data_IF_716325738406
#
_entry.id   IF_716325738406
#
_cell.length_a   1.000
_cell.length_b   1.000
_cell.length_c   1.000
_cell.angle_alpha   90.00
_cell.angle_beta   90.00
_cell.angle_gamma   90.00
#
_symmetry.space_group_name_H-M   'P 1'
#
loop_
_entity.id
_entity.type
_entity.pdbx_description
1 polymer ?
#
# COMPACT_ATOMS: atom_id res chain seq x y z
N UNK A 1 9.42 36.18 -0.20
CA UNK A 1 9.32 34.38 -0.09
C UNK A 1 8.53 33.65 -1.13
N UNK A 2 7.41 34.40 -1.67
CA UNK A 2 6.03 34.12 -2.21
C UNK A 2 6.05 33.89 -3.27
N UNK A 3 6.91 34.21 -4.28
CA UNK A 3 7.27 34.69 -5.84
C UNK A 3 7.71 33.52 -6.26
N UNK A 4 8.70 32.66 -5.90
CA UNK A 4 9.63 31.35 -6.40
C UNK A 4 8.84 30.08 -5.96
N UNK A 5 8.07 29.77 -5.54
CA UNK A 5 7.66 28.37 -5.63
C UNK A 5 5.87 28.29 -6.80
N UNK A 6 5.68 29.19 -7.48
CA UNK A 6 4.88 29.26 -8.79
C UNK A 6 5.53 28.74 -9.83
N UNK A 7 6.99 29.27 -10.11
CA UNK A 7 7.49 28.75 -11.35
C UNK A 7 7.98 27.78 -11.27
N UNK A 8 8.32 26.64 -10.28
CA UNK A 8 8.68 25.30 -10.28
C UNK A 8 7.63 25.01 -10.84
N UNK A 9 6.67 24.63 -10.26
CA UNK A 9 5.02 24.05 -10.82
C UNK A 9 4.58 24.54 -12.24
N UNK A 10 4.93 25.52 -12.97
CA UNK A 10 4.42 26.08 -14.31
C UNK A 10 5.97 24.85 -15.18
N UNK A 11 6.85 25.06 -14.58
CA UNK A 11 8.03 24.65 -15.71
C UNK A 11 8.08 23.31 -15.97
N UNK A 12 6.90 22.42 -14.86
CA UNK A 12 6.32 20.95 -14.81
C UNK A 12 5.59 20.42 -15.98
N UNK A 13 4.65 21.66 -16.21
CA UNK A 13 3.97 21.41 -17.14
C UNK A 13 3.98 21.49 -18.29
N UNK A 14 5.79 22.12 -18.45
CA UNK A 14 5.73 22.51 -20.38
C UNK A 14 6.66 21.32 -20.46
N UNK A 15 6.76 20.56 -19.94
CA UNK A 15 7.97 19.39 -20.47
C UNK A 15 7.23 18.63 -21.28
N UNK A 16 5.74 18.42 -21.70
CA UNK A 16 5.30 17.25 -23.07
C UNK A 16 5.64 17.97 -24.36
N UNK A 17 5.76 19.29 -23.93
CA UNK A 17 6.16 19.86 -25.49
C UNK A 17 7.21 20.13 -26.03
N UNK A 18 8.48 19.89 -25.30
CA UNK A 18 9.89 19.84 -25.58
C UNK A 18 9.58 18.50 -25.87
N UNK A 19 9.41 17.19 -25.92
CA UNK A 19 9.57 15.68 -25.97
C UNK A 19 8.87 15.92 -27.28
N UNK A 20 7.90 15.97 -28.11
CA UNK A 20 7.76 15.84 -29.06
C UNK A 20 8.48 16.84 -30.57
N UNK A 21 8.48 18.20 -29.86
CA UNK A 21 9.84 19.18 -30.88
C UNK A 21 10.86 18.35 -31.08
N UNK A 22 11.54 17.55 -30.01
CA UNK A 22 13.06 17.11 -30.49
C UNK A 22 13.14 15.54 -30.88
N UNK A 23 12.08 14.90 -31.08
CA UNK A 23 12.45 13.71 -31.70
C UNK A 23 12.21 13.86 -33.53
N UNK A 24 11.66 15.48 -33.96
CA UNK A 24 12.07 15.80 -34.84
C UNK A 24 13.15 16.39 -35.41
N UNK A 25 14.07 16.33 -34.63
CA UNK A 25 15.18 17.10 -34.86
C UNK A 25 16.24 16.13 -35.05
N UNK A 26 16.50 15.03 -33.76
CA UNK A 26 17.65 14.42 -33.99
C UNK A 26 18.23 13.49 -34.62
N UNK A 27 17.06 12.49 -35.24
CA UNK A 27 17.55 11.86 -36.69
C UNK A 27 17.83 10.50 -35.76
N UNK A 28 17.57 10.05 -34.43
CA UNK A 28 17.92 9.20 -33.88
C UNK A 28 16.29 8.27 -33.93
N UNK A 29 16.63 7.04 -35.32
CA UNK A 29 15.74 6.49 -35.00
C UNK A 29 15.93 5.05 -34.41
N UNK A 30 15.51 5.00 -33.39
CA UNK A 30 15.47 3.73 -32.60
C UNK A 30 15.18 2.39 -34.17
N UNK A 31 15.71 1.79 -34.56
CA UNK A 31 15.27 0.88 -35.17
C UNK A 31 15.03 0.10 -34.06
N UNK A 32 13.38 -0.38 -34.94
CA UNK A 32 12.93 -1.31 -34.17
C UNK A 32 13.63 -2.62 -34.56
N UNK A 33 14.11 -3.28 -33.90
CA UNK A 33 14.55 -5.07 -33.46
C UNK A 33 13.52 -5.38 -34.18
N UNK A 34 13.42 -5.67 -35.26
CA UNK A 34 12.12 -6.63 -35.60
C UNK A 34 12.96 -8.31 -35.47
N UNK A 35 12.78 -8.33 -34.60
CA UNK A 35 12.97 -9.97 -34.57
C UNK A 35 12.43 -10.76 -35.74
N UNK A 36 12.59 -11.05 -37.12
CA UNK A 36 12.24 -11.15 -38.04
C UNK A 36 11.63 -12.72 -37.57
N UNK A 37 10.26 -12.97 -37.53
CA UNK A 37 10.01 -14.14 -37.24
C UNK A 37 10.07 -15.37 -38.56
N UNK A 38 11.34 -15.41 -39.36
CA UNK A 38 12.08 -16.16 -40.22
C UNK A 38 12.95 -17.15 -39.59
N UNK A 39 13.53 -16.53 -38.79
CA UNK A 39 14.65 -17.44 -38.19
C UNK A 39 13.83 -18.46 -36.94
N UNK A 40 12.75 -18.57 -36.44
CA UNK A 40 11.96 -19.46 -35.93
C UNK A 40 11.26 -20.65 -36.71
N UNK A 41 11.12 -19.87 -37.93
CA UNK A 41 10.03 -20.99 -38.75
C UNK A 41 11.26 -22.20 -38.87
N UNK A 42 12.57 -22.00 -39.25
CA UNK A 42 13.25 -23.70 -39.31
C UNK A 42 13.89 -24.29 -38.62
N UNK A 43 13.32 -23.98 -36.93
CA UNK A 43 13.46 -24.88 -36.03
C UNK A 43 12.29 -25.18 -35.39
N UNK A 44 10.87 -25.18 -36.11
CA UNK A 44 10.10 -25.33 -35.72
C UNK A 44 9.85 -27.44 -36.16
N UNK A 45 10.12 -28.28 -36.69
CA UNK A 45 10.28 -29.12 -36.97
C UNK A 45 10.15 -30.53 -36.03
N UNK A 46 10.86 -30.08 -34.99
CA UNK A 46 11.58 -31.36 -34.14
C UNK A 46 11.10 -30.94 -32.70
N UNK A 47 10.40 -29.85 -32.15
CA UNK A 47 10.01 -29.70 -30.99
C UNK A 47 8.63 -29.99 -30.86
N UNK A 48 8.73 -31.26 -30.18
CA UNK A 48 7.36 -31.99 -29.11
C UNK A 48 6.28 -30.79 -29.03
N UNK A 49 5.49 -30.73 -29.66
CA UNK A 49 4.48 -29.31 -30.00
C UNK A 49 3.72 -29.50 -28.63
N UNK A 50 3.80 -29.93 -27.60
CA UNK A 50 2.41 -30.44 -26.60
C UNK A 50 3.70 -29.97 -25.32
N UNK A 51 4.53 -29.99 -25.27
CA UNK A 51 5.52 -29.23 -24.48
C UNK A 51 6.03 -28.30 -24.14
N UNK A 52 5.89 -27.51 -25.32
CA UNK A 52 6.66 -25.77 -25.44
C UNK A 52 5.91 -24.85 -24.27
N UNK A 53 6.53 -24.02 -24.15
CA UNK A 53 6.93 -22.49 -23.42
C UNK A 53 6.26 -21.37 -24.39
N UNK A 54 5.76 -20.78 -24.19
CA UNK A 54 5.15 -19.44 -24.73
C UNK A 54 5.56 -18.50 -23.75
N UNK A 55 6.51 -17.39 -24.31
CA UNK A 55 6.79 -16.46 -24.45
C UNK A 55 5.64 -15.31 -24.55
N UNK A 56 5.14 -14.75 -23.55
CA UNK A 56 4.22 -13.39 -23.90
C UNK A 56 4.43 -12.05 -23.30
N UNK A 57 4.49 -10.81 -24.31
CA UNK A 57 5.06 -9.64 -23.63
C UNK A 57 4.13 -9.01 -23.71
N UNK A 58 3.49 -7.85 -23.02
CA UNK A 58 2.27 -7.03 -23.20
C UNK A 58 2.79 -5.53 -22.07
N UNK A 59 2.30 -4.42 -22.15
CA UNK A 59 2.26 -3.69 -21.64
C UNK A 59 2.60 -3.41 -20.17
N UNK A 60 2.54 -4.81 -19.56
CA UNK A 60 2.75 -5.63 -18.28
C UNK A 60 4.20 -5.96 -17.58
N UNK A 61 4.99 -6.19 -18.92
CA UNK A 61 6.01 -6.64 -18.51
C UNK A 61 5.94 -8.46 -19.90
N UNK A 62 6.63 -8.86 -18.99
CA UNK A 62 6.11 -10.48 -20.23
C UNK A 62 6.36 -11.65 -18.99
N UNK A 63 5.35 -12.67 -19.19
CA UNK A 63 5.40 -13.89 -18.93
C UNK A 63 5.61 -15.47 -19.82
N UNK A 64 5.86 -15.99 -19.08
CA UNK A 64 6.30 -17.13 -19.79
C UNK A 64 5.33 -18.40 -19.27
N UNK A 65 4.67 -18.98 -20.27
CA UNK A 65 3.17 -19.74 -19.81
C UNK A 65 3.62 -21.49 -20.07
N UNK A 66 3.12 -22.38 -19.86
CA UNK A 66 3.43 -23.59 -20.74
C UNK A 66 1.97 -23.55 -21.43
N UNK A 67 2.17 -24.27 -22.36
CA UNK A 67 1.08 -24.79 -23.55
C UNK A 67 -0.38 -25.00 -23.05
N UNK A 68 -0.30 -25.62 -21.95
CA UNK A 68 -1.17 -26.15 -21.46
C UNK A 68 -2.14 -25.12 -20.92
N UNK A 69 -1.44 -23.83 -20.08
CA UNK A 69 -1.66 -22.82 -18.83
C UNK A 69 -1.79 -23.47 -17.78
N UNK A 70 -0.79 -24.44 -17.24
CA UNK A 70 -0.65 -24.81 -16.01
C UNK A 70 0.22 -24.45 -15.35
N UNK A 71 1.23 -23.76 -15.97
CA UNK A 71 2.56 -23.73 -15.40
C UNK A 71 2.66 -21.76 -16.14
N UNK A 72 2.52 -21.08 -15.27
CA UNK A 72 2.81 -19.49 -15.27
C UNK A 72 3.97 -18.72 -14.76
N UNK A 73 5.19 -18.46 -15.42
CA UNK A 73 6.03 -17.43 -14.57
C UNK A 73 5.73 -16.29 -15.40
N UNK A 74 5.86 -15.19 -14.39
CA UNK A 74 5.80 -13.83 -14.22
C UNK A 74 6.98 -12.82 -13.75
N UNK A 75 7.94 -12.97 -14.01
CA UNK A 75 9.08 -11.67 -13.42
C UNK A 75 8.60 -10.39 -13.27
N UNK A 76 8.30 -9.13 -12.24
CA UNK A 76 8.35 -8.09 -12.00
C UNK A 76 9.21 -7.26 -11.53
N UNK A 77 9.36 -6.07 -11.55
CA UNK A 77 10.08 -4.92 -11.16
C UNK A 77 9.51 -4.08 -10.89
N UNK A 78 9.28 -3.20 -9.53
CA UNK A 78 8.93 -2.20 -9.23
C UNK A 78 10.04 -1.17 -8.29
N UNK A 79 10.08 0.11 -8.78
CA UNK A 79 10.70 0.83 -8.09
C UNK A 79 10.14 2.49 -7.61
N UNK A 80 10.66 2.82 -6.72
CA UNK A 80 10.29 4.59 -6.78
C UNK A 80 11.40 5.09 -5.88
N UNK A 81 11.90 6.56 -6.62
CA UNK A 81 12.49 7.38 -6.34
C UNK A 81 11.76 8.67 -5.88
N UNK A 82 12.07 9.16 -4.71
CA UNK A 82 11.25 10.61 -3.67
C UNK A 82 12.25 10.93 -3.57
N UNK A 83 11.84 12.71 -4.01
CA UNK A 83 12.53 14.05 -3.45
C UNK A 83 11.77 14.14 -2.29
N UNK A 84 11.88 14.47 -0.99
CA UNK A 84 11.05 15.19 -0.15
C UNK A 84 11.73 16.58 0.60
N UNK A 85 10.80 17.52 0.68
CA UNK A 85 11.22 18.76 1.65
C UNK A 85 10.14 18.99 2.76
N UNK A 86 10.44 18.93 4.16
CA UNK A 86 9.69 19.13 4.99
C UNK A 86 10.10 20.69 5.62
N UNK A 87 8.92 21.23 6.28
CA UNK A 87 9.33 22.06 6.35
C UNK A 87 8.62 22.38 7.99
N UNK A 88 9.20 22.68 9.03
CA UNK A 88 8.61 22.70 10.47
C UNK A 88 8.29 24.13 11.13
N UNK A 89 6.90 24.40 12.00
CA UNK A 89 6.69 25.44 12.26
C UNK A 89 7.65 25.95 13.43
N UNK A 90 8.42 27.02 13.11
CA UNK A 90 8.71 27.57 14.95
C UNK A 90 8.54 27.64 15.81
N UNK A 91 7.61 27.98 16.56
CA UNK A 91 7.02 28.20 17.75
C UNK A 91 7.34 26.88 18.41
N UNK A 92 6.89 25.41 17.72
CA UNK A 92 6.58 24.23 18.49
C UNK A 92 8.61 23.80 18.31
N UNK A 93 9.45 24.12 17.21
CA UNK A 93 10.69 23.53 17.57
C UNK A 93 11.84 24.37 18.38
N UNK A 94 11.07 25.55 18.61
CA UNK A 94 12.05 26.24 20.41
C UNK A 94 11.75 26.06 21.10
N UNK A 95 10.40 25.69 21.77
CA UNK A 95 9.93 25.67 22.70
C UNK A 95 9.82 23.61 22.63
N UNK A 96 10.32 22.96 21.94
CA UNK A 96 10.54 21.32 22.24
C UNK A 96 12.45 21.38 21.77
N UNK A 97 12.65 21.69 21.60
CA UNK A 97 14.14 21.43 21.18
C UNK A 97 15.42 22.93 21.25
N UNK A 98 14.83 23.95 21.36
CA UNK A 98 15.51 25.15 21.61
C UNK A 98 16.42 25.26 19.85
N UNK A 99 15.44 24.94 18.58
CA UNK A 99 15.51 25.41 17.40
C UNK A 99 15.24 26.09 16.44
N UNK A 100 15.70 26.97 16.00
CA UNK A 100 15.05 27.99 15.09
C UNK A 100 14.90 27.17 13.79
N UNK A 101 13.18 27.37 13.10
CA UNK A 101 12.97 27.18 11.25
C UNK A 101 13.71 25.52 11.24
N UNK A 102 13.89 24.54 11.08
CA UNK A 102 14.20 23.61 10.45
C UNK A 102 13.81 22.89 9.73
N UNK A 103 13.85 23.38 8.43
CA UNK A 103 13.68 22.29 7.04
C UNK A 103 14.76 21.57 6.90
N UNK A 104 13.91 20.07 6.61
CA UNK A 104 15.22 19.32 6.00
C UNK A 104 14.68 18.80 4.63
N UNK A 105 15.46 18.42 3.63
CA UNK A 105 15.55 17.85 2.23
C UNK A 105 16.06 16.72 2.12
N UNK A 106 15.40 15.77 0.99
CA UNK A 106 16.35 14.74 1.19
C UNK A 106 15.94 13.92 -0.33
N UNK A 107 16.66 12.69 -0.56
CA UNK A 107 16.63 11.85 -1.62
C UNK A 107 16.04 10.54 -0.94
N UNK A 108 15.19 9.50 -1.41
CA UNK A 108 14.82 8.34 -0.76
C UNK A 108 14.37 7.72 -1.79
N UNK A 109 14.52 6.19 -1.85
CA UNK A 109 13.92 5.02 -2.47
C UNK A 109 12.95 4.05 -1.58
N UNK A 110 11.97 4.39 -1.36
CA UNK A 110 10.98 3.94 -0.72
C UNK A 110 11.07 2.36 -1.08
N UNK A 111 10.62 1.67 -2.30
CA UNK A 111 11.05 0.59 -2.85
C UNK A 111 11.54 0.53 -4.41
N UNK A 112 12.45 -0.56 -4.15
CA UNK A 112 12.63 -1.31 -5.05
C UNK A 112 12.95 -3.03 -5.09
N UNK A 113 11.71 -3.71 -5.75
CA UNK A 113 11.10 -4.73 -5.45
C UNK A 113 11.27 -5.18 -6.61
N UNK A 114 12.28 -6.67 -6.61
CA UNK A 114 11.94 -7.89 -8.03
C UNK A 114 11.40 -8.95 -6.97
N UNK A 115 10.95 -9.42 -7.52
CA UNK A 115 9.75 -10.91 -7.75
C UNK A 115 9.59 -11.24 -8.90
N UNK A 116 8.55 -12.17 -8.56
CA UNK A 116 8.32 -13.12 -9.65
C UNK A 116 6.79 -14.03 -9.11
N UNK A 117 5.63 -13.70 -9.92
CA UNK A 117 4.33 -14.35 -9.49
C UNK A 117 4.21 -15.47 -10.67
N UNK A 118 3.61 -16.33 -10.16
CA UNK A 118 3.02 -17.23 -11.55
C UNK A 118 1.88 -18.03 -10.64
N UNK A 119 1.59 -19.08 -11.26
CA UNK A 119 0.54 -20.57 -11.11
C UNK A 119 1.60 -21.77 -11.32
N UNK A 120 1.56 -22.88 -10.71
CA UNK A 120 2.05 -23.77 -10.96
C UNK A 120 0.88 -25.07 -10.74
N UNK A 121 0.60 -25.97 -11.45
CA UNK A 121 -0.22 -27.02 -11.37
C UNK A 121 -1.87 -26.67 -12.21
N UNK A 122 -1.73 -25.00 -12.51
CA UNK A 122 -3.59 -24.50 -12.44
C UNK A 122 -4.19 -24.29 -11.58
N UNK A 123 -3.70 -24.68 -10.47
CA UNK A 123 -4.08 -24.72 -9.00
C UNK A 123 -3.11 -24.10 -7.76
N UNK A 124 -1.90 -23.70 -8.28
CA UNK A 124 -1.12 -23.66 -6.91
C UNK A 124 -0.83 -21.93 -7.41
N UNK A 125 -1.09 -20.66 -6.94
CA UNK A 125 -0.73 -19.47 -7.13
C UNK A 125 0.49 -19.32 -6.04
N UNK A 126 1.34 -18.05 -6.58
CA UNK A 126 2.54 -18.32 -6.06
C UNK A 126 2.95 -16.94 -6.07
N UNK A 127 3.50 -16.13 -5.12
CA UNK A 127 4.73 -14.82 -5.32
C UNK A 127 5.86 -15.10 -4.57
N UNK A 128 6.96 -14.61 -4.53
CA UNK A 128 8.10 -14.32 -4.09
C UNK A 128 8.55 -12.81 -4.61
N UNK A 129 8.70 -11.82 -3.44
CA UNK A 129 9.61 -10.77 -3.92
C UNK A 129 10.52 -9.92 -2.78
N UNK A 130 11.57 -9.55 -3.10
CA UNK A 130 12.36 -8.77 -2.50
C UNK A 130 12.34 -7.64 -2.29
N UNK A 131 12.40 -7.06 -1.26
CA UNK A 131 12.92 -4.93 -1.46
C UNK A 131 14.19 -4.86 -1.56
N UNK A 132 14.96 -4.46 -2.60
CA UNK A 132 16.31 -4.35 -1.75
C UNK A 132 16.52 -2.93 -1.02
N UNK A 133 15.73 -1.86 -1.50
CA UNK A 133 15.56 -0.60 -0.33
C UNK A 133 15.49 -1.01 0.83
N UNK A 134 14.89 -2.26 1.29
CA UNK A 134 15.19 -2.40 2.82
C UNK A 134 15.48 -2.98 3.73
N UNK A 135 15.83 -2.59 4.99
CA UNK A 135 17.10 -2.97 5.76
C UNK A 135 16.56 -4.38 6.72
N UNK A 136 17.22 -4.97 7.49
CA UNK A 136 16.79 -6.00 7.97
C UNK A 136 15.86 -7.47 7.32
N UNK A 137 14.75 -7.72 8.36
CA UNK A 137 13.84 -8.45 8.25
C UNK A 137 13.23 -8.24 7.04
N UNK A 138 12.76 -6.86 6.59
CA UNK A 138 11.97 -6.63 5.65
C UNK A 138 12.79 -6.72 4.25
N UNK A 139 13.95 -6.92 3.83
CA UNK A 139 14.17 -7.52 2.38
C UNK A 139 13.75 -8.47 1.64
N UNK A 140 12.55 -10.06 2.89
CA UNK A 140 11.63 -10.24 2.30
C UNK A 140 9.99 -9.89 2.35
N UNK A 141 9.71 -9.30 1.17
CA UNK A 141 8.62 -8.54 1.32
C UNK A 141 7.46 -8.93 1.57
N UNK A 142 7.39 -9.73 0.39
CA UNK A 142 6.15 -10.92 0.45
C UNK A 142 7.02 -12.51 -0.11
N UNK A 143 6.27 -13.77 0.44
CA UNK A 143 7.05 -14.95 -0.01
C UNK A 143 5.31 -15.75 0.28
N UNK A 144 5.02 -16.24 -0.44
CA UNK A 144 3.40 -16.78 -0.19
C UNK A 144 3.20 -17.98 -1.30
N UNK A 145 2.01 -19.47 -1.47
CA UNK A 145 1.53 -20.20 -1.46
C UNK A 145 0.19 -19.90 -2.02
N UNK A 146 -0.91 -20.39 -2.82
CA UNK A 146 -2.44 -19.94 -2.44
C UNK A 146 -2.68 -21.00 -3.59
N UNK A 147 -3.48 -21.93 -2.79
CA UNK A 147 -4.01 -23.09 -3.41
C UNK A 147 -5.57 -22.78 -3.30
N UNK A 148 -5.99 -22.98 -4.88
CA UNK A 148 -7.37 -22.41 -5.36
C UNK A 148 -8.53 -23.91 -5.44
N UNK A 149 -9.11 -24.39 -4.49
CA UNK A 149 -10.36 -25.37 -4.16
C UNK A 149 -11.03 -25.21 -5.38
N UNK A 150 -11.86 -23.71 -4.74
CA UNK A 150 -12.68 -22.92 -5.83
C UNK A 150 -12.21 -21.28 -5.91
N UNK A 151 -13.26 -21.05 -7.15
CA UNK A 151 -13.53 -19.48 -6.89
C UNK A 151 -13.62 -18.65 -5.63
N UNK A 152 -13.96 -19.44 -5.26
CA UNK A 152 -15.39 -19.08 -3.32
C UNK A 152 -14.16 -19.81 -2.52
N UNK A 153 -13.28 -20.64 -2.94
CA UNK A 153 -12.56 -20.95 -1.57
C UNK A 153 -11.52 -21.21 -1.58
N UNK A 154 -10.02 -20.43 -1.12
CA UNK A 154 -8.58 -20.40 -1.47
C UNK A 154 -7.95 -20.71 -0.37
N UNK A 155 -6.85 -21.03 -0.19
CA UNK A 155 -5.78 -21.40 0.89
C UNK A 155 -4.56 -20.78 0.66
N UNK A 156 -4.35 -19.23 1.80
CA UNK A 156 -2.84 -18.72 1.54
C UNK A 156 -1.85 -19.57 2.58
N UNK A 157 -0.60 -19.56 2.03
CA UNK A 157 0.50 -19.76 3.55
C UNK A 157 1.51 -18.85 2.96
N UNK A 158 2.14 -18.16 4.11
CA UNK A 158 3.43 -17.37 3.88
C UNK A 158 3.37 -16.56 4.12
N UNK A 159 4.34 -15.62 3.48
CA UNK A 159 4.50 -13.98 4.22
C UNK A 159 3.56 -13.36 3.59
N UNK A 160 2.95 -12.63 3.96
CA UNK A 160 1.89 -11.69 2.83
C UNK A 160 0.94 -10.53 3.77
N UNK A 161 0.43 -9.54 3.16
CA UNK A 161 -0.09 -8.70 3.40
C UNK A 161 -1.90 -8.91 4.69
N UNK A 162 -1.90 -8.30 5.84
CA UNK A 162 -2.81 -9.13 6.28
C UNK A 162 -4.26 -8.55 6.13
N UNK A 163 -5.47 -9.00 6.32
CA UNK A 163 -6.58 -8.71 5.40
C UNK A 163 -7.18 -7.18 6.35
N UNK A 164 -6.61 -6.24 6.30
CA UNK A 164 -7.30 -5.11 6.63
C UNK A 164 -7.16 -3.88 5.93
N UNK A 165 -8.26 -3.57 5.37
CA UNK A 165 -9.00 -2.76 4.12
C UNK A 165 -8.68 -2.37 2.84
N UNK A 166 -9.08 -1.36 2.06
CA UNK A 166 -8.65 -1.44 0.65
C UNK A 166 -7.74 -0.74 0.12
N UNK A 167 -7.10 0.15 0.89
CA UNK A 167 -6.30 1.12 1.04
C UNK A 167 -5.10 0.34 0.98
N UNK A 168 -4.96 -0.42 2.25
CA UNK A 168 -3.84 -1.06 2.27
C UNK A 168 -3.41 -2.35 1.29
N UNK A 169 -4.77 -2.82 1.17
CA UNK A 169 -4.56 -4.28 0.11
C UNK A 169 -4.19 -3.57 -1.35
N UNK A 170 -4.62 -2.54 -1.85
CA UNK A 170 -3.93 -1.86 -2.93
C UNK A 170 -2.66 -1.96 -3.29
N UNK A 171 -2.33 -2.84 -4.49
CA UNK A 171 -1.55 -2.89 -5.20
C UNK A 171 -0.51 -1.42 -5.02
N UNK A 172 1.00 -1.17 -4.59
CA UNK A 172 1.61 0.19 -4.04
C UNK A 172 1.99 0.80 -5.16
N UNK A 173 1.87 0.13 -6.41
CA UNK A 173 1.78 1.40 -7.68
C UNK A 173 0.29 2.07 -8.43
N UNK A 174 -0.46 1.41 -8.01
CA UNK A 174 -2.13 1.84 -8.10
C UNK A 174 -2.33 2.78 -7.13
N UNK A 175 -2.13 3.06 -6.21
CA UNK A 175 -2.10 4.41 -5.14
C UNK A 175 -2.37 5.58 -5.71
N UNK A 176 -3.54 6.51 -5.28
CA UNK A 176 -3.61 7.44 -5.81
C UNK A 176 -2.13 8.43 -4.95
N UNK A 177 -1.77 8.37 -3.74
CA UNK A 177 -1.03 8.88 -2.93
C UNK A 177 0.49 8.80 -3.12
N UNK A 178 1.45 9.20 -3.27
CA UNK A 178 2.88 8.22 -2.87
C UNK A 178 2.77 7.56 -1.55
N UNK A 179 2.12 8.37 -0.81
CA UNK A 179 2.16 7.51 1.01
C UNK A 179 0.61 6.99 1.18
N UNK A 180 0.76 5.62 1.91
CA UNK A 180 -0.63 5.54 2.90
C UNK A 180 -1.01 6.90 3.69
N UNK A 181 -2.75 7.11 3.97
CA UNK A 181 -2.98 7.62 4.79
C UNK A 181 -2.23 7.19 6.01
N UNK A 182 -1.60 8.15 6.95
CA UNK A 182 -0.74 7.98 8.56
C UNK A 182 -2.07 7.54 9.09
N UNK A 183 -3.02 7.88 9.50
CA UNK A 183 -3.99 7.04 10.20
C UNK A 183 -4.27 5.44 10.40
N UNK A 184 -3.96 5.17 8.91
CA UNK A 184 -4.10 3.32 8.61
C UNK A 184 -3.05 3.08 8.91
N UNK A 185 -1.82 3.62 8.60
CA UNK A 185 -0.04 3.31 9.12
C UNK A 185 -0.13 3.39 10.42
N UNK A 186 0.05 3.84 11.43
CA UNK A 186 0.38 4.34 12.31
C UNK A 186 -0.92 3.38 13.43
N UNK A 187 -2.58 3.03 13.06
CA UNK A 187 -3.13 2.72 14.06
C UNK A 187 -3.36 1.55 13.58
N UNK A 188 -3.37 0.63 12.30
CA UNK A 188 -3.98 -0.69 11.99
C UNK A 188 -2.92 -1.64 11.38
N UNK A 189 -1.59 -0.99 10.68
CA UNK A 189 -0.97 -2.10 9.78
C UNK A 189 0.21 -2.08 10.89
N UNK A 190 1.28 -1.03 11.63
CA UNK A 190 1.59 -1.35 12.84
C UNK A 190 1.51 -1.59 14.27
N UNK A 191 1.88 -2.92 14.91
CA UNK A 191 1.50 -2.95 16.30
C UNK A 191 2.67 -1.20 17.24
N UNK A 192 1.97 -1.19 17.75
CA UNK A 192 2.27 0.03 18.56
C UNK A 192 3.88 -0.30 19.15
N UNK A 193 4.83 0.24 18.84
CA UNK A 193 6.01 0.32 19.70
C UNK A 193 6.16 1.27 20.21
N UNK A 194 6.49 1.19 21.72
CA UNK A 194 6.50 2.31 23.18
C UNK A 194 7.69 2.84 22.76
N UNK A 195 8.93 2.18 22.08
CA UNK A 195 10.17 2.57 22.10
C UNK A 195 10.49 3.48 20.97
N UNK A 196 9.10 3.66 19.85
CA UNK A 196 9.46 4.50 18.84
C UNK A 196 8.78 5.66 18.48
N UNK A 197 9.57 6.91 18.69
CA UNK A 197 8.62 7.95 18.48
C UNK A 197 8.51 8.49 17.45
N UNK A 198 8.87 7.49 16.62
CA UNK A 198 8.25 7.38 14.74
C UNK A 198 8.08 5.80 15.01
N UNK A 199 6.55 5.36 14.21
CA UNK A 199 6.25 4.59 14.33
C UNK A 199 7.28 4.06 13.24
N UNK A 200 7.98 2.67 13.39
CA UNK A 200 8.75 1.63 12.55
C UNK A 200 7.97 1.16 11.47
N UNK A 201 7.89 1.86 10.27
CA UNK A 201 7.03 1.32 9.18
C UNK A 201 7.04 -0.19 9.09
N UNK A 202 6.43 -0.74 9.68
CA UNK A 202 6.37 -2.37 9.75
C UNK A 202 6.33 -2.25 7.73
N UNK A 203 6.38 -3.14 7.19
CA UNK A 203 6.07 -3.17 5.64
C UNK A 203 4.49 -4.10 5.98
N UNK A 204 3.87 -3.85 7.39
CA UNK A 204 2.56 -4.80 6.97
C UNK A 204 2.21 -5.77 6.42
N UNK A 205 3.23 -6.93 5.82
CA UNK A 205 3.15 -7.97 5.93
C UNK A 205 3.67 -9.14 7.32
N UNK A 206 3.05 -9.61 7.34
CA UNK A 206 3.20 -10.78 8.01
C UNK A 206 3.24 -12.23 7.84
N UNK A 207 3.82 -12.98 8.35
CA UNK A 207 3.46 -14.69 8.22
C UNK A 207 2.35 -15.11 9.14
N UNK A 208 1.80 -16.15 7.90
CA UNK A 208 0.22 -16.70 8.34
C UNK A 208 -0.30 -17.66 7.56
N UNK A 209 -1.48 -17.64 8.00
CA UNK A 209 -1.96 -18.87 7.12
C UNK A 209 -3.72 -17.75 6.89
N UNK A 210 -4.15 -18.12 5.54
CA UNK A 210 -5.21 -17.49 5.73
C UNK A 210 -6.50 -18.24 4.64
N UNK A 211 -7.90 -18.74 5.03
CA UNK A 211 -8.84 -19.06 3.75
C UNK A 211 -10.04 -17.68 3.70
N UNK A 212 -9.61 -17.63 2.06
CA UNK A 212 -10.24 -16.50 1.25
C UNK A 212 -10.71 -16.68 0.09
N UNK A 213 -12.35 -15.80 -0.03
CA UNK A 213 -12.79 -16.16 -1.65
C UNK A 213 -13.84 -15.11 -2.18
N UNK A 214 -14.19 -15.10 -3.03
CA UNK A 214 -15.38 -14.65 -3.44
C UNK A 214 -16.78 -15.13 -3.99
N UNK A 215 -17.53 -14.60 -3.48
CA UNK A 215 -19.23 -15.66 -3.83
C UNK A 215 -19.73 -14.67 -4.87
N UNK A 216 -20.20 -14.91 -5.71
CA UNK A 216 -21.29 -14.08 -6.88
C UNK A 216 -22.55 -14.33 -6.03
N UNK A 217 -23.67 -13.46 -5.00
CA UNK A 217 -24.97 -13.20 -4.95
C UNK A 217 -25.89 -13.82 -6.43
N UNK A 218 -25.23 -12.87 -6.97
CA UNK A 218 -26.71 -12.38 -8.53
C UNK A 218 -25.64 -13.29 -9.71
N UNK A 219 -25.22 -14.38 -9.76
CA UNK A 219 -24.72 -14.98 -10.72
C UNK A 219 -25.24 -14.35 -12.33
N UNK A 220 -26.91 -14.25 -12.25
CA UNK A 220 -27.30 -14.13 -13.52
C UNK A 220 -27.16 -12.41 -13.74
N UNK A 221 -26.82 -11.83 -13.16
CA UNK A 221 -26.70 -10.41 -13.58
C UNK A 221 -25.21 -10.31 -14.37
N UNK A 222 -25.25 -8.91 -15.14
CA UNK A 222 -24.07 -8.89 -15.58
C UNK A 222 -22.95 -8.25 -14.88
N UNK A 223 -23.51 -7.44 -13.73
CA UNK A 223 -22.63 -6.78 -12.46
C UNK A 223 -22.90 -7.79 -11.40
N UNK A 224 -22.87 -8.80 -11.16
CA UNK A 224 -23.26 -9.46 -10.32
C UNK A 224 -22.80 -8.68 -8.60
N UNK A 225 -23.48 -8.98 -7.64
CA UNK A 225 -23.28 -8.32 -6.46
C UNK A 225 -22.30 -9.69 -6.00
N UNK A 226 -21.43 -8.93 -5.39
CA UNK A 226 -20.02 -10.05 -5.14
C UNK A 226 -20.06 -10.12 -3.28
N UNK A 227 -19.68 -10.72 -2.48
CA UNK A 227 -19.22 -10.83 -1.09
C UNK A 227 -18.10 -11.75 -1.46
N UNK A 228 -16.76 -10.58 -0.53
CA UNK A 228 -15.45 -11.06 -0.24
C UNK A 228 -15.53 -11.66 1.06
N UNK A 229 -14.73 -12.51 1.37
CA UNK A 229 -14.14 -13.26 3.10
C UNK A 229 -12.88 -13.08 2.64
N UNK A 230 -12.09 -12.91 3.47
CA UNK A 230 -10.46 -13.26 3.97
C UNK A 230 -10.72 -13.97 5.90
N UNK A 231 -9.97 -14.76 6.25
CA UNK A 231 -10.18 -14.95 7.94
C UNK A 231 -8.51 -16.11 7.98
N UNK A 232 -7.95 -15.36 8.66
CA UNK A 232 -6.54 -16.10 9.35
C UNK A 232 -5.93 -15.71 10.12
N UNK A 233 -4.87 -16.50 10.72
CA UNK A 233 -3.76 -16.60 11.71
C UNK A 233 -2.54 -15.73 10.85
N UNK A 234 -1.47 -15.18 12.00
CA UNK A 234 -0.30 -14.17 11.73
C UNK A 234 0.53 -14.24 12.91
N UNK A 235 1.57 -14.29 12.53
CA UNK A 235 2.51 -14.04 13.89
C UNK A 235 1.84 -12.61 14.56
N UNK A 236 1.35 -11.81 14.26
CA UNK A 236 0.94 -10.64 14.79
C UNK A 236 2.24 -9.25 15.21
N UNK A 237 3.76 -9.89 14.66
CA UNK A 237 4.61 -9.05 14.98
C UNK A 237 4.44 -7.48 14.25
N UNK A 238 3.70 -7.34 12.91
CA UNK A 238 3.89 -6.48 12.35
C UNK A 238 5.00 -5.62 11.54
N UNK A 239 6.00 -6.33 11.85
CA UNK A 239 7.53 -5.91 11.39
C UNK A 239 8.07 -6.41 10.37
N UNK A 240 7.04 -7.22 10.07
CA UNK A 240 7.92 -8.05 8.70
C UNK A 240 9.11 -9.11 9.24
N UNK A 241 9.43 -9.53 10.34
CA UNK A 241 10.23 -10.45 11.39
C UNK A 241 9.70 -11.69 11.13
N UNK A 242 10.71 -12.44 10.74
CA UNK A 242 10.32 -14.03 10.79
C UNK A 242 10.64 -14.65 12.09
N UNK A 243 9.45 -14.07 13.11
CA UNK A 243 9.69 -14.73 14.71
C UNK A 243 9.39 -16.43 14.44
N UNK A 244 9.80 -17.26 14.79
CA UNK A 244 9.84 -19.07 14.62
C UNK A 244 8.53 -19.10 15.85
N UNK A 245 8.71 -18.33 16.75
CA UNK A 245 8.22 -18.86 17.88
C UNK A 245 7.74 -17.91 19.33
N UNK A 246 6.25 -17.48 19.58
CA UNK A 246 5.91 -17.36 20.88
C UNK A 246 5.94 -18.18 22.12
N UNK A 247 6.59 -17.28 23.24
CA UNK A 247 6.03 -17.95 24.29
C UNK A 247 4.51 -18.03 24.57
N UNK A 248 4.39 -19.07 25.22
CA UNK A 248 2.94 -18.77 25.91
C UNK A 248 2.94 -18.25 27.30
N UNK A 249 2.23 -17.25 27.57
CA UNK A 249 1.76 -17.20 28.82
C UNK A 249 1.16 -18.72 29.98
N UNK A 250 1.44 -19.07 31.20
CA UNK A 250 0.92 -20.46 31.72
C UNK A 250 -0.44 -19.99 31.94
N UNK A 251 -1.26 -18.98 31.71
CA UNK A 251 -2.66 -18.66 31.55
C UNK A 251 -3.11 -18.28 30.29
N UNK A 252 -2.32 -18.83 29.54
CA UNK A 252 -2.74 -18.44 27.67
C UNK A 252 -3.92 -20.02 27.65
N UNK A 253 -5.22 -19.87 27.21
CA UNK A 253 -6.32 -20.59 26.57
C UNK A 253 -5.72 -20.44 25.41
N UNK A 254 -5.33 -19.73 24.89
CA UNK A 254 -5.47 -19.53 22.60
C UNK A 254 -3.69 -19.12 22.77
N UNK A 255 -3.65 -19.27 21.82
CA UNK A 255 -2.38 -19.10 20.79
C UNK A 255 -1.92 -17.80 20.78
N UNK A 256 -0.73 -17.20 21.12
CA UNK A 256 -0.15 -15.55 20.89
C UNK A 256 -0.27 -15.58 19.47
N UNK A 257 -1.13 -15.17 18.79
CA UNK A 257 -1.26 -15.06 17.68
C UNK A 257 -1.65 -13.57 16.98
N UNK A 258 -1.96 -13.06 15.96
CA UNK A 258 -2.92 -12.42 14.86
C UNK A 258 -4.28 -13.22 14.88
N UNK A 259 -5.56 -12.68 15.09
CA UNK A 259 -6.80 -13.52 14.38
C UNK A 259 -6.98 -12.66 14.06
N UNK A 260 -7.18 -12.50 12.54
CA UNK A 260 -7.97 -11.49 11.70
C UNK A 260 -8.72 -11.60 10.74
N UNK A 261 -9.69 -11.19 10.13
CA UNK A 261 -10.70 -11.06 9.13
C UNK A 261 -11.33 -9.96 8.77
N UNK A 262 -11.72 -10.42 7.66
CA UNK A 262 -12.49 -8.78 6.99
C UNK A 262 -13.46 -9.49 5.67
N UNK A 263 -14.71 -8.87 5.32
CA UNK A 263 -15.97 -9.35 5.17
C UNK A 263 -15.90 -8.14 4.12
N UNK A 264 -16.21 -8.09 2.52
CA UNK A 264 -16.56 -7.54 1.72
C UNK A 264 -18.09 -7.85 0.77
N UNK A 265 -18.42 -6.48 0.47
CA UNK A 265 -19.68 -6.56 -0.11
C UNK A 265 -19.38 -5.33 -1.38
N UNK A 266 -19.50 -6.09 -2.88
CA UNK A 266 -19.37 -5.19 -4.23
C UNK A 266 -20.67 -4.85 -4.62
N UNK A 267 -21.53 -4.55 -4.74
CA UNK A 267 -22.80 -4.33 -5.30
C UNK A 267 -22.58 -3.94 -6.81
N UNK A 268 -21.61 -3.61 -7.22
CA UNK A 268 -21.26 -2.90 -8.77
C UNK A 268 -20.04 -4.32 -9.37
N UNK A 269 -20.40 -5.34 -9.07
CA UNK A 269 -19.23 -6.41 -9.48
C UNK A 269 -17.88 -6.38 -8.37
N UNK A 270 -16.80 -7.15 -9.00
CA UNK A 270 -15.59 -7.13 -8.28
C UNK A 270 -14.86 -5.10 -8.01
N UNK A 271 -14.47 -4.77 -7.43
CA UNK A 271 -13.50 -3.92 -6.79
C UNK A 271 -12.48 -4.53 -7.10
N UNK A 272 -11.60 -3.48 -8.23
CA UNK A 272 -10.09 -3.43 -8.35
C UNK A 272 -9.11 -3.08 -7.46
N UNK A 273 -8.03 -3.94 -7.29
CA UNK A 273 -7.67 -3.21 -6.25
C UNK A 273 -6.48 -1.84 -6.97
N UNK A 274 -7.48 -0.66 -7.23
CA UNK A 274 -6.61 0.03 -7.85
C UNK A 274 -7.03 1.68 -6.35
N UNK A 275 -7.00 2.52 -7.04
CA UNK A 275 -6.92 3.82 -6.23
C UNK A 275 -7.17 5.14 -7.28
N UNK A 276 -7.41 4.77 -8.57
CA UNK A 276 -7.52 5.56 -9.60
C UNK A 276 -8.10 4.69 -10.67
N UNK A 277 -8.18 5.03 -11.68
CA UNK A 277 -9.11 4.42 -13.18
C UNK A 277 -7.64 4.86 -14.10
N UNK A 278 -6.24 4.13 -13.75
CA UNK A 278 -5.37 4.90 -14.91
C UNK A 278 -5.42 3.75 -16.23
N UNK A 279 -5.54 2.49 -15.67
CA UNK A 279 -6.03 1.05 -16.92
C UNK A 279 -7.72 1.62 -17.61
N UNK A 280 -8.02 2.93 -17.63
CA UNK A 280 -9.34 2.95 -18.09
C UNK A 280 -10.43 2.21 -18.05
N UNK A 281 -10.58 1.19 -16.89
CA UNK A 281 -11.51 0.11 -16.89
C UNK A 281 -12.64 0.75 -16.98
N UNK A 282 -13.95 -0.05 -17.83
CA UNK A 282 -15.25 0.35 -18.06
C UNK A 282 -15.81 0.29 -16.90
N UNK A 283 -17.42 0.76 -16.59
CA UNK A 283 -18.57 0.63 -15.74
C UNK A 283 -17.93 1.07 -14.07
N UNK A 284 -18.40 0.79 -13.07
CA UNK A 284 -18.57 1.17 -12.06
C UNK A 284 -18.28 -0.15 -11.42
N UNK A 285 -17.44 0.42 -10.49
CA UNK A 285 -16.96 0.04 -8.91
C UNK A 285 -17.52 -0.02 -7.65
N UNK A 286 -18.07 -0.50 -6.78
CA UNK A 286 -17.84 -0.21 -5.23
C UNK A 286 -17.94 -0.95 -4.43
N UNK A 287 -17.41 -0.77 -3.46
CA UNK A 287 -16.93 -1.66 -2.64
C UNK A 287 -17.48 -1.21 -0.91
N UNK A 288 -17.54 -1.95 -0.08
CA UNK A 288 -17.90 -1.46 1.25
C UNK A 288 -17.61 -3.09 2.13
N UNK A 289 -16.81 -2.88 3.28
CA UNK A 289 -15.83 -3.53 3.71
C UNK A 289 -16.13 -3.19 5.90
N UNK A 290 -15.57 -4.33 6.31
CA UNK A 290 -15.65 -4.57 7.55
C UNK A 290 -14.42 -5.40 7.86
N UNK A 291 -13.39 -5.02 8.68
CA UNK A 291 -12.34 -5.69 8.96
C UNK A 291 -12.15 -5.72 10.59
N UNK A 292 -11.44 -6.56 11.32
CA UNK A 292 -11.30 -6.78 12.34
C UNK A 292 -10.51 -7.64 13.13
N UNK A 293 -9.52 -8.14 14.08
CA UNK A 293 -8.88 -8.61 14.52
C UNK A 293 -8.64 -8.21 16.19
N UNK A 294 -7.69 -9.69 16.88
CA UNK A 294 -7.25 -9.56 17.74
C UNK A 294 -6.09 -10.10 17.99
N UNK A 295 -4.66 -9.50 18.57
CA UNK A 295 -3.48 -9.67 18.61
C UNK A 295 -3.15 -10.32 19.66
N UNK A 296 -3.10 -11.44 20.20
CA UNK A 296 -3.05 -11.89 21.37
C UNK A 296 -1.09 -11.93 21.63
N UNK A 297 -0.49 -11.25 22.21
CA UNK A 297 0.78 -11.60 22.55
C UNK A 297 1.27 -12.03 23.89
N UNK A 298 2.46 -12.60 23.71
CA UNK A 298 2.81 -12.91 25.06
C UNK A 298 3.65 -12.04 25.83
N UNK A 299 3.33 -12.20 27.32
CA UNK A 299 3.87 -11.46 28.56
C UNK A 299 5.15 -10.95 28.19
N UNK A 300 6.29 -11.68 27.55
CA UNK A 300 7.48 -11.06 27.28
C UNK A 300 7.48 -10.12 25.83
N UNK A 301 6.59 -9.44 25.61
CA UNK A 301 6.81 -9.16 24.40
C UNK A 301 5.92 -7.68 23.88
N UNK A 302 4.78 -7.68 24.54
CA UNK A 302 4.50 -5.86 24.64
C UNK A 302 2.97 -5.71 24.64
N UNK A 303 2.38 -6.19 23.65
CA UNK A 303 0.57 -5.32 23.76
C UNK A 303 -0.25 -6.38 22.80
N UNK A 304 -1.08 -6.66 23.16
CA UNK A 304 -2.46 -7.15 22.70
C UNK A 304 -3.25 -5.95 22.57
N UNK A 305 -3.56 -6.21 21.59
CA UNK A 305 -4.65 -5.06 20.39
C UNK A 305 -5.78 -5.47 20.01
N UNK A 306 -6.78 -5.40 19.82
CA UNK A 306 -7.96 -5.07 18.92
C UNK A 306 -8.24 -3.87 18.16
N UNK A 307 -8.31 -4.08 17.06
CA UNK A 307 -8.50 -3.88 15.77
C UNK A 307 -10.39 -3.90 15.02
N UNK A 308 -10.40 -2.68 14.73
CA UNK A 308 -11.70 -2.40 14.27
C UNK A 308 -12.02 -1.75 13.03
N UNK A 309 -12.09 -1.66 11.68
CA UNK A 309 -12.65 -0.95 11.39
C UNK A 309 -13.82 -1.27 9.91
N UNK A 310 -14.06 -0.09 9.16
CA UNK A 310 -14.97 -0.06 8.21
C UNK A 310 -14.38 1.09 7.09
N UNK A 311 -14.80 0.51 5.72
CA UNK A 311 -14.36 0.75 4.59
C UNK A 311 -15.22 1.29 3.45
N UNK A 312 -14.99 2.34 2.76
CA UNK A 312 -16.00 2.35 1.36
C UNK A 312 -14.88 3.00 0.24
N UNK A 313 -15.00 1.81 -1.14
CA UNK A 313 -14.47 2.83 -1.94
C UNK A 313 -15.18 2.59 -3.24
N UNK A 314 -15.14 3.57 -3.82
CA UNK A 314 -15.86 3.23 -6.19
C UNK A 314 -14.96 4.41 -6.61
N UNK A 315 -14.99 3.12 -7.43
CA UNK A 315 -14.76 3.01 -8.85
C UNK A 315 -16.06 4.01 -9.99
N UNK A 316 -15.82 5.64 -10.77
CA UNK A 316 -17.07 5.59 -12.01
C UNK A 316 -16.76 6.26 -12.54
N UNK A 317 -16.42 6.16 -13.14
CA UNK A 317 -15.51 6.89 -14.99
C UNK A 317 -13.98 7.32 -14.94
N UNK A 318 -14.26 8.47 -14.73
CA UNK A 318 -12.96 9.25 -14.14
C UNK A 318 -12.43 9.42 -12.79
N UNK A 319 -13.66 9.23 -11.44
CA UNK A 319 -13.80 9.21 -10.21
C UNK A 319 -13.26 8.72 -9.37
N UNK A 320 -12.34 8.20 -8.63
CA UNK A 320 -12.06 7.50 -7.44
C UNK A 320 -12.68 8.02 -5.95
N UNK A 321 -13.09 7.63 -5.42
CA UNK A 321 -13.30 8.23 -4.22
C UNK A 321 -13.21 7.17 -2.83
N UNK A 322 -13.06 7.04 -1.55
CA UNK A 322 -12.55 6.05 -1.09
C UNK A 322 -13.04 6.88 0.50
N UNK A 323 -13.23 6.36 1.71
CA UNK A 323 -13.39 6.14 3.42
C UNK A 323 -13.20 5.64 3.78
N UNK A 324 -11.87 5.54 5.05
CA UNK A 324 -12.34 4.63 6.25
C UNK A 324 -11.53 4.69 7.40
N UNK A 325 -12.31 3.78 8.15
CA UNK A 325 -12.26 4.71 9.26
C UNK A 325 -12.32 3.36 10.33
N UNK A 326 -11.20 3.76 11.27
CA UNK A 326 -10.32 2.93 12.27
C UNK A 326 -10.46 2.90 13.74
N UNK A 327 -10.66 2.44 14.60
CA UNK A 327 -10.68 2.28 16.26
C UNK A 327 -9.72 0.73 16.43
N UNK A 328 -8.32 1.09 17.36
CA UNK A 328 -7.81 0.42 18.06
C UNK A 328 -7.62 0.74 19.43
N UNK A 329 -7.81 -0.74 20.73
CA UNK A 329 -7.59 -0.45 21.76
C UNK A 329 -5.97 -1.53 22.17
N UNK A 330 -5.18 -0.77 22.52
CA UNK A 330 -4.28 -1.53 22.80
C UNK A 330 -4.18 -1.57 24.40
N UNK A 331 -3.69 -2.71 25.04
CA UNK A 331 -3.08 -3.04 26.74
C UNK A 331 -1.64 -3.38 26.82
N UNK A 332 -0.97 -2.74 27.73
CA UNK A 332 0.23 -3.08 27.74
C UNK A 332 0.51 -4.41 28.66
N UNK A 333 1.78 -4.97 28.32
CA UNK A 333 1.91 -6.20 29.35
C UNK A 333 2.66 -5.90 30.65
N UNK A 334 2.56 -6.64 31.55
CA UNK A 334 2.98 -6.24 32.83
C UNK A 334 4.34 -6.22 32.59
N UNK A 335 5.46 -6.44 32.13
CA UNK A 335 6.97 -6.47 31.72
C UNK A 335 7.05 -4.84 31.46
N UNK A 336 6.49 -3.90 30.56
CA UNK A 336 6.45 -2.92 30.34
C UNK A 336 6.16 -1.72 31.45
N UNK A 337 6.00 -2.10 32.75
CA UNK A 337 4.82 -0.79 33.86
C UNK A 337 4.28 -0.04 33.19
N UNK A 338 3.25 -0.14 32.67
CA UNK A 338 2.81 0.69 31.97
C UNK A 338 1.29 0.07 31.97
N UNK A 339 0.89 0.54 33.17
CA UNK A 339 -0.62 -0.02 33.84
C UNK A 339 -2.09 0.94 32.85
N UNK A 340 -1.54 1.52 31.30
CA UNK A 340 -2.41 2.20 31.00
C UNK A 340 -3.10 1.27 29.37
N UNK A 341 -3.84 1.29 29.22
CA UNK A 341 -4.50 0.92 28.17
C UNK A 341 -4.89 2.17 27.05
N UNK A 342 -4.91 2.10 26.01
CA UNK A 342 -5.08 3.57 25.15
C UNK A 342 -6.08 3.02 23.99
N UNK A 343 -6.81 3.88 23.66
CA UNK A 343 -7.47 4.05 22.35
C UNK A 343 -7.28 4.78 20.95
N UNK A 344 -6.84 4.12 20.09
CA UNK A 344 -6.66 5.10 18.25
C UNK A 344 -7.93 4.85 17.97
N UNK A 345 -8.33 6.38 17.49
CA UNK A 345 -9.39 6.25 16.43
C UNK A 345 -8.10 7.16 14.97
N UNK A 346 -8.78 6.51 14.08
CA UNK A 346 -8.69 7.22 12.34
C UNK A 346 -9.34 6.91 11.65
N UNK A 347 -9.04 8.00 10.61
CA UNK A 347 -10.02 8.00 9.70
C UNK A 347 -9.22 9.00 8.60
N UNK A 348 -9.66 8.22 7.43
CA UNK A 348 -9.20 9.20 6.32
C UNK A 348 -10.67 9.22 5.27
N UNK A 349 -10.92 10.05 4.33
CA UNK A 349 -11.63 10.22 2.66
C UNK A 349 -10.51 10.79 2.01
N UNK A 350 -10.85 10.60 0.56
CA UNK A 350 -9.56 11.04 -0.47
C UNK A 350 -10.72 10.71 -1.59
N UNK A 351 -10.34 11.69 -2.74
CA UNK A 351 -10.85 12.05 -4.16
C UNK A 351 -10.22 11.97 -5.07
N UNK A 352 -10.18 11.36 -5.83
CA UNK A 352 -9.58 11.60 -7.06
C UNK A 352 -10.17 11.81 -8.85
N UNK A 353 -9.62 12.67 -9.51
CA UNK A 353 -10.32 12.65 -10.73
C UNK A 353 -9.36 12.55 -12.02
N UNK A 354 -9.48 12.00 -12.98
CA UNK A 354 -8.67 12.11 -14.40
C UNK A 354 -9.23 13.24 -15.17
N UNK A 355 -9.16 14.12 -15.21
CA UNK A 355 -8.80 15.59 -16.43
C UNK A 355 -8.74 15.29 -17.71
N UNK A 356 -7.40 14.40 -17.78
CA UNK A 356 -7.31 13.66 -19.04
C UNK A 356 -6.79 12.01 -19.13
N UNK A 357 -6.68 11.69 -19.99
CA UNK A 357 -6.17 9.78 -19.62
C UNK A 357 -4.57 9.53 -19.07
N UNK A 358 -3.96 10.91 -18.78
CA UNK A 358 -2.60 10.82 -18.05
C UNK A 358 -2.61 11.74 -17.09
N UNK A 359 -3.53 12.83 -16.83
CA UNK A 359 -3.68 13.74 -15.63
C UNK A 359 -4.35 13.25 -15.11
N UNK A 360 -4.35 13.17 -13.33
CA UNK A 360 -5.11 13.10 -12.45
C UNK A 360 -5.07 13.99 -11.59
N UNK A 361 -5.65 14.54 -10.60
CA UNK A 361 -5.72 14.91 -9.34
C UNK A 361 -6.59 14.43 -8.61
N UNK A 362 -6.00 14.96 -7.03
CA UNK A 362 -6.60 13.89 -5.99
C UNK A 362 -6.08 15.18 -4.43
N UNK A 363 -7.46 14.60 -3.53
CA UNK A 363 -7.44 15.43 -2.56
C UNK A 363 -7.76 14.45 -1.61
N UNK A 364 -6.91 14.37 -0.14
CA UNK A 364 -7.30 13.50 0.96
C UNK A 364 -6.96 14.60 2.18
N UNK A 365 -8.08 14.08 3.13
CA UNK A 365 -8.37 14.70 4.59
C UNK A 365 -8.22 13.67 5.68
N UNK A 366 -6.49 13.49 6.36
CA UNK A 366 -6.21 12.50 6.73
C UNK A 366 -6.88 12.55 8.55
N UNK A 367 -6.91 12.00 9.41
CA UNK A 367 -7.05 12.71 10.99
C UNK A 367 -6.64 11.50 11.53
N UNK A 368 -6.08 11.35 12.59
CA UNK A 368 -5.60 10.42 13.46
C UNK A 368 -5.50 11.09 15.08
N UNK A 369 -6.46 10.24 15.74
CA UNK A 369 -6.34 10.45 17.58
C UNK A 369 -5.45 9.41 18.15
N UNK A 370 -4.08 9.57 18.62
CA UNK A 370 -3.71 8.85 19.27
C UNK A 370 -4.07 8.46 21.15
N UNK A 371 -4.93 9.61 21.44
CA UNK A 371 -5.24 9.44 22.94
C UNK A 371 -6.62 8.77 23.30
N UNK A 372 -7.82 8.34 21.88
CA UNK A 372 -8.88 8.44 22.35
C UNK A 372 -9.95 9.48 22.96
N UNK A 373 -9.17 10.84 22.81
CA UNK A 373 -9.68 11.77 24.23
C UNK A 373 -10.60 12.50 23.18
N UNK A 374 -10.83 12.28 21.96
CA UNK A 374 -11.42 13.78 21.23
C UNK A 374 -10.66 15.48 21.54
N UNK A 375 -9.68 15.45 22.20
CA UNK A 375 -9.62 16.87 22.57
C UNK A 375 -8.08 17.04 22.45
N UNK A 376 -7.35 16.38 22.67
CA UNK A 376 -5.97 16.44 22.87
C UNK A 376 -5.04 15.19 22.29
N UNK A 377 -4.08 15.49 21.28
CA UNK A 377 -2.90 14.05 20.99
C UNK A 377 -3.67 14.20 19.29
N UNK A 378 -4.37 15.00 18.18
CA UNK A 378 -4.92 14.55 17.50
C UNK A 378 -3.55 15.07 16.02
N UNK A 379 -3.97 14.72 15.34
CA UNK A 379 -3.58 14.94 14.14
C UNK A 379 -4.19 15.37 12.92
N UNK A 380 -4.44 15.99 11.98
CA UNK A 380 -5.16 16.60 10.80
C UNK A 380 -3.77 16.97 9.96
N UNK A 381 -3.95 16.18 8.92
CA UNK A 381 -2.96 15.96 7.44
C UNK A 381 -3.97 16.26 6.09
N UNK A 382 -4.31 17.01 5.95
CA UNK A 382 -4.94 17.83 4.17
C UNK A 382 -3.84 17.25 3.76
N UNK A 383 -4.24 16.53 2.50
CA UNK A 383 -3.17 16.29 1.31
C UNK A 383 -3.34 16.63 -0.13
N UNK A 384 -3.01 17.31 -0.93
CA UNK A 384 -2.73 17.18 -2.59
C UNK A 384 -2.28 16.90 -3.32
N UNK A 385 -2.48 16.25 -4.66
CA UNK A 385 -1.88 15.22 -5.31
C UNK A 385 -1.92 15.21 -6.48
N UNK A 386 -1.26 15.70 -7.71
CA UNK A 386 -1.00 15.79 -9.40
C UNK A 386 -0.52 14.87 -9.90
N UNK A 387 -0.80 13.59 -9.95
CA UNK A 387 -0.39 12.44 -10.54
C UNK A 387 -0.29 12.79 -12.36
N UNK A 388 1.13 12.45 -12.97
CA UNK A 388 1.20 12.69 -14.44
C UNK A 388 1.27 10.88 -14.60
N UNK A 389 0.69 10.45 -15.37
CA UNK A 389 0.52 8.58 -16.28
C UNK A 389 1.65 8.86 -17.55
N UNK A 390 2.65 8.62 -17.49
CA UNK A 390 3.48 8.47 -19.07
C UNK A 390 2.72 7.10 -19.71
N UNK A 391 2.94 6.21 -18.65
CA UNK A 391 2.54 4.86 -19.25
C UNK A 391 1.71 4.21 -18.17
N UNK A 392 0.64 4.86 -17.74
CA UNK A 392 -0.21 4.23 -17.01
C UNK A 392 0.19 4.17 -16.07
N UNK A 393 0.11 3.44 -14.52
CA UNK A 393 1.04 3.27 -13.07
C UNK A 393 2.60 2.71 -13.31
N UNK A 394 2.67 2.22 -14.86
CA UNK A 394 3.89 1.86 -15.13
C UNK A 394 5.00 3.04 -14.87
N UNK A 395 5.12 3.35 -15.59
CA UNK A 395 5.71 4.83 -15.76
C UNK A 395 4.97 6.03 -15.01
N UNK A 396 4.94 6.49 -13.82
CA UNK A 396 4.20 7.69 -12.95
C UNK A 396 5.11 8.65 -12.33
N UNK A 397 4.75 9.92 -12.56
CA UNK A 397 5.24 10.98 -11.96
C UNK A 397 3.88 11.67 -10.77
N UNK A 398 4.29 11.96 -9.67
CA UNK A 398 3.56 12.35 -8.98
C UNK A 398 4.32 13.70 -7.76
N UNK A 399 3.49 14.37 -7.60
CA UNK A 399 3.57 15.69 -6.80
C UNK A 399 2.95 15.82 -6.01
N UNK A 400 3.20 15.77 -4.77
CA UNK A 400 2.44 15.66 -3.56
C UNK A 400 2.52 17.07 -2.63
N UNK A 401 1.74 17.69 -2.14
CA UNK A 401 1.46 18.64 -0.66
C UNK A 401 1.08 18.32 0.19
N UNK A 402 1.28 18.01 1.44
CA UNK A 402 1.07 17.52 2.51
C UNK A 402 0.99 18.65 3.91
N UNK A 403 0.23 19.28 4.49
CA UNK A 403 -0.03 19.81 5.78
C UNK A 403 0.01 18.55 6.98
N UNK A 404 0.34 18.69 8.23
CA UNK A 404 0.32 18.11 9.28
C UNK A 404 0.32 18.83 10.37
N UNK A 405 -0.92 19.28 11.10
CA UNK A 405 -1.18 19.88 12.47
C UNK A 405 -1.61 19.09 13.48
N UNK A 406 -0.59 19.35 14.30
CA UNK A 406 -0.23 18.07 15.40
C UNK A 406 -0.97 19.04 17.02
N UNK A 407 -1.94 18.48 17.36
CA UNK A 407 -3.01 19.69 18.38
C UNK A 407 -3.01 18.95 19.95
N UNK A 408 -2.23 19.50 20.87
CA UNK A 408 -2.33 19.00 21.99
C UNK A 408 -1.05 17.89 21.87
N UNK A 409 -0.99 16.18 23.62
CA UNK A 409 -0.35 15.82 23.55
C UNK A 409 -0.34 14.66 22.52
N UNK A 410 -0.05 15.33 21.32
CA UNK A 410 0.46 14.39 20.45
C UNK A 410 1.51 12.84 20.35
N UNK A 411 1.88 13.30 21.38
CA UNK A 411 3.31 12.32 21.78
C UNK A 411 2.37 11.81 23.28
N UNK A 412 1.93 10.68 23.64
CA UNK A 412 1.78 10.07 25.03
C UNK A 412 2.91 9.90 26.01
N UNK A 413 3.99 9.55 25.36
CA UNK A 413 5.45 9.66 26.33
C UNK A 413 5.78 11.02 27.07
N UNK A 414 4.80 12.39 26.29
CA UNK A 414 5.27 13.30 26.82
C UNK A 414 4.31 14.23 27.26
N UNK A 415 4.02 13.83 28.88
CA UNK A 415 3.09 14.52 29.56
C UNK A 415 3.41 15.96 29.80
N UNK A 416 4.31 16.23 29.96
CA UNK A 416 5.10 17.24 31.06
C UNK A 416 4.59 18.63 30.19
N UNK A 417 4.64 18.69 28.57
CA UNK A 417 4.71 19.73 27.84
C UNK A 417 3.60 19.91 26.90
N UNK A 418 2.46 21.01 27.94
CA UNK A 418 1.51 21.35 27.62
C UNK A 418 1.86 22.37 25.73
N UNK A 419 0.57 21.66 25.27
CA UNK A 419 0.57 22.43 24.03
C UNK A 419 1.63 23.24 23.04
N UNK A 420 3.01 21.72 22.17
CA UNK A 420 3.87 21.18 21.00
C UNK A 420 2.47 21.40 20.37
N UNK A 421 1.97 22.86 19.64
CA UNK A 421 1.72 22.82 18.56
C UNK A 421 2.68 22.87 17.35
N UNK A 422 3.12 21.45 16.82
CA UNK A 422 3.99 21.41 15.88
C UNK A 422 3.21 21.18 14.51
N UNK A 423 3.24 22.13 13.64
CA UNK A 423 2.56 21.50 12.34
C UNK A 423 4.11 21.53 11.32
N UNK A 424 3.58 20.74 10.32
CA UNK A 424 4.54 20.02 9.01
C UNK A 424 4.07 20.25 7.90
N UNK A 425 4.85 21.28 6.95
CA UNK A 425 4.44 21.13 5.75
C UNK A 425 5.45 20.37 4.78
N UNK A 426 5.26 19.30 4.02
CA UNK A 426 5.90 18.46 3.23
C UNK A 426 5.70 18.46 1.73
N UNK A 427 6.41 18.53 0.99
CA UNK A 427 6.54 18.66 -0.58
C UNK A 427 6.74 17.42 -1.17
N UNK A 428 6.50 16.25 -2.00
CA UNK A 428 6.80 15.27 -2.13
C UNK A 428 6.71 15.03 -3.75
N UNK A 429 8.08 14.91 -4.26
CA UNK A 429 8.25 14.63 -5.88
C UNK A 429 8.38 12.93 -5.57
N UNK A 430 7.87 12.33 -6.31
CA UNK A 430 8.16 10.76 -6.61
C UNK A 430 7.89 10.37 -8.19
N UNK A 431 9.16 9.64 -8.76
CA UNK A 431 9.17 9.17 -9.81
C UNK A 431 8.71 7.46 -10.00
N UNK A 432 7.85 7.00 -10.51
CA UNK A 432 7.58 5.47 -10.06
C UNK A 432 8.04 4.85 -11.72
N UNK A 433 8.40 3.43 -11.68
CA UNK A 433 8.71 2.94 -12.51
C UNK A 433 8.32 1.27 -12.43
N UNK A 434 7.61 0.48 -13.47
CA UNK A 434 7.58 -0.69 -12.90
C UNK A 434 6.63 -1.74 -14.01
N UNK A 435 7.13 -3.16 -14.39
CA UNK A 435 6.88 -3.76 -15.64
C UNK A 435 6.57 -4.88 -14.88
#
# INVERSE_FOLDING_TARGET
MKKTYIILLVSLLALPTLAEENEKKTGITFEKYNFQSADLKEQKEDIDMENGVLGIADDRGFTLQSRDGKFIFKPYLFMQARGQYNYYDDEGLDKAYNQDNVANTGFSMPYAILGFTGTTFGRLDYNLSINAAATGGNVLQQGWIDYKISPAARFRAGKFKTPFFHAYLTTLGETLFPCLPTSLTASVILPYSLNAVTPSIGTGFDLGFQFHGKLKLTPKRENSWMMGYEVGLWNGSGSGVNTATKTLSDDAHIPSLLYAGRLTFMPWGNMPATQGNSHMLSGKHMLFGLSGGINVESESESTNDTRIGVEWSMLYGRWYAATEAYWMHVSFTERQKIDKSYNFWGCYGQLGYFFTKNLQAGFRYDFLDRNGSGKDGFLNMPAAVVNYYVNKCNLKLSAMYQFTGRYGHANQLDRDNDDLGLSTHSATLQLQYSF
#
